data_IF_887016733017
#
_entry.id   IF_887016733017
#
_cell.length_a   1.000
_cell.length_b   1.000
_cell.length_c   1.000
_cell.angle_alpha   90.00
_cell.angle_beta   90.00
_cell.angle_gamma   90.00
#
_symmetry.space_group_name_H-M   'P 1'
#
loop_
_entity.id
_entity.type
_entity.pdbx_description
1 polymer ?
#
# COMPACT_ATOMS: atom_id res chain seq x y z
N UNK A 1 1.82 4.41 -20.18
CA UNK A 1 0.84 4.21 -21.09
C UNK A 1 -0.27 5.23 -19.73
N UNK A 2 -0.85 4.42 -18.63
CA UNK A 2 -1.81 4.89 -18.01
C UNK A 2 -0.97 6.41 -16.94
N UNK A 3 0.11 6.32 -16.76
CA UNK A 3 1.42 7.54 -15.91
C UNK A 3 0.99 8.85 -16.97
N UNK A 4 1.00 8.80 -17.88
CA UNK A 4 1.59 9.82 -19.18
C UNK A 4 0.39 10.56 -19.48
N UNK A 5 -1.24 9.91 -19.36
CA UNK A 5 -2.20 11.29 -19.22
C UNK A 5 -3.45 9.77 -20.16
N UNK A 6 -4.19 10.13 -19.69
CA UNK A 6 -5.16 9.17 -20.50
C UNK A 6 -5.26 9.61 -21.95
N UNK A 7 -5.26 10.86 -22.83
CA UNK A 7 -5.27 11.25 -23.81
C UNK A 7 -3.77 10.60 -24.84
N UNK A 8 -2.51 10.22 -24.15
CA UNK A 8 -1.12 9.28 -24.47
C UNK A 8 -1.68 7.71 -24.35
N UNK A 9 -2.14 7.76 -23.33
CA UNK A 9 -2.51 5.98 -23.25
C UNK A 9 -3.80 5.61 -24.45
N UNK A 10 -4.49 6.60 -24.63
CA UNK A 10 -5.14 5.90 -25.92
C UNK A 10 -5.08 6.09 -27.64
N UNK A 11 -3.77 6.78 -27.36
CA UNK A 11 -3.06 7.31 -28.87
C UNK A 11 -1.95 5.80 -29.09
N UNK A 12 -1.84 5.21 -27.88
CA UNK A 12 -1.34 3.75 -27.77
C UNK A 12 -1.97 2.66 -27.82
N UNK A 13 -3.49 2.87 -27.91
CA UNK A 13 -4.26 1.62 -28.41
C UNK A 13 -4.68 1.35 -26.92
N UNK A 14 -4.11 1.74 -25.92
CA UNK A 14 -4.75 1.37 -24.25
C UNK A 14 -6.36 2.15 -23.96
N UNK A 15 -6.98 1.42 -23.79
CA UNK A 15 -8.46 1.57 -23.10
C UNK A 15 -8.46 2.32 -21.49
N UNK A 16 -8.05 2.99 -20.99
CA UNK A 16 -7.61 3.94 -19.80
C UNK A 16 -8.70 3.37 -18.95
N UNK A 17 -10.03 3.69 -19.29
CA UNK A 17 -11.67 3.18 -18.46
C UNK A 17 -11.51 1.71 -18.59
N UNK A 18 -11.34 0.67 -19.05
CA UNK A 18 -11.60 -0.47 -18.95
C UNK A 18 -10.32 -1.39 -18.31
N UNK A 19 -9.30 -0.48 -17.90
CA UNK A 19 -7.98 -1.27 -17.29
C UNK A 19 -8.17 -0.70 -16.33
N UNK A 20 -8.85 0.53 -15.89
CA UNK A 20 -9.08 0.83 -14.83
C UNK A 20 -10.49 0.45 -13.98
N UNK A 21 -11.63 0.10 -14.55
CA UNK A 21 -12.62 -0.50 -13.81
C UNK A 21 -12.25 -2.00 -13.59
N UNK A 22 -11.45 -2.77 -14.46
CA UNK A 22 -11.12 -4.36 -14.27
C UNK A 22 -10.22 -4.47 -13.12
N UNK A 23 -9.50 -3.16 -13.12
CA UNK A 23 -7.98 -3.14 -11.60
C UNK A 23 -9.06 -2.99 -10.47
N UNK A 24 -9.99 -1.80 -10.31
CA UNK A 24 -10.78 -1.59 -9.50
C UNK A 24 -11.95 -3.20 -8.65
N UNK A 25 -12.35 -3.46 -9.60
CA UNK A 25 -12.88 -4.78 -9.40
C UNK A 25 -11.97 -6.19 -9.00
N UNK A 26 -11.02 -6.17 -9.42
CA UNK A 26 -9.82 -7.26 -9.22
C UNK A 26 -9.62 -6.66 -7.81
N UNK A 27 -8.85 -5.18 -7.47
CA UNK A 27 -8.19 -5.30 -6.02
C UNK A 27 -9.47 -5.30 -4.89
N UNK A 28 -10.53 -4.54 -5.28
CA UNK A 28 -11.91 -4.62 -4.40
C UNK A 28 -12.11 -6.18 -3.80
N UNK A 29 -11.85 -7.15 -4.90
CA UNK A 29 -12.70 -8.06 -4.92
C UNK A 29 -11.00 -9.12 -3.62
N UNK A 30 -10.23 -8.83 -4.42
CA UNK A 30 -8.68 -9.59 -3.74
C UNK A 30 -9.06 -8.90 -1.83
N UNK A 31 -8.94 -7.39 -2.09
CA UNK A 31 -8.93 -6.42 -0.63
C UNK A 31 -10.16 -7.24 0.50
N UNK A 32 -11.45 -7.26 -0.36
CA UNK A 32 -12.71 -7.81 0.95
C UNK A 32 -12.10 -9.42 0.97
N UNK A 33 -11.60 -10.35 0.22
CA UNK A 33 -11.60 -11.52 0.60
C UNK A 33 -10.73 -11.76 1.91
N UNK A 34 -9.36 -10.65 1.91
CA UNK A 34 -8.55 -10.99 2.79
C UNK A 34 -8.83 -9.81 3.84
N UNK A 35 -10.11 -9.09 3.62
CA UNK A 35 -10.31 -8.19 5.10
C UNK A 35 -11.12 -9.44 5.96
N UNK A 36 -12.21 -9.91 5.09
CA UNK A 36 -13.41 -10.83 6.11
C UNK A 36 -12.34 -12.20 6.68
N UNK A 37 -11.26 -12.18 6.07
CA UNK A 37 -10.25 -13.37 7.26
C UNK A 37 -9.35 -12.71 8.24
N UNK A 38 -9.25 -11.55 8.12
CA UNK A 38 -8.39 -11.14 9.05
C UNK A 38 -8.73 -9.51 9.89
N UNK A 39 -9.76 -9.57 9.46
CA UNK A 39 -10.40 -8.00 9.95
C UNK A 39 -9.84 -7.19 9.17
N UNK A 40 -10.20 -5.20 9.17
CA UNK A 40 -9.74 -4.37 9.17
C UNK A 40 -8.21 -3.75 9.36
N UNK A 41 -7.04 -3.70 8.34
CA UNK A 41 -6.05 -3.73 8.20
C UNK A 41 -5.50 -2.05 7.98
N UNK A 42 -5.23 -1.30 8.36
CA UNK A 42 -4.99 -0.20 7.85
C UNK A 42 -3.46 0.53 7.51
N UNK A 43 -3.02 1.31 6.97
CA UNK A 43 -2.02 1.87 6.47
C UNK A 43 -0.39 1.03 5.73
N UNK A 44 -0.97 -0.03 5.54
CA UNK A 44 -0.48 -1.12 5.27
C UNK A 44 -0.14 -0.93 3.57
N UNK A 45 -1.07 -0.51 3.29
CA UNK A 45 -1.07 -0.40 1.52
C UNK A 45 0.05 1.11 1.10
N UNK A 46 -0.26 2.11 2.60
CA UNK A 46 0.69 2.89 2.04
C UNK A 46 1.61 2.73 2.21
N UNK A 47 2.31 2.11 3.74
CA UNK A 47 3.85 2.38 3.91
C UNK A 47 4.37 1.28 3.01
N UNK A 48 4.06 -0.04 2.53
CA UNK A 48 5.04 -0.99 1.84
C UNK A 48 5.29 0.06 0.41
N UNK A 49 4.56 0.31 -0.74
CA UNK A 49 4.91 0.71 -2.10
C UNK A 49 6.14 2.08 -1.42
N UNK A 50 6.05 2.93 -0.14
CA UNK A 50 6.94 3.80 -0.15
C UNK A 50 8.35 3.21 0.76
N UNK A 51 8.14 2.44 1.22
CA UNK A 51 9.33 1.82 1.78
C UNK A 51 10.13 1.07 0.72
N UNK A 52 9.36 0.49 -0.25
CA UNK A 52 10.12 -0.31 -1.93
C UNK A 52 10.35 1.30 -2.93
N UNK A 53 9.35 2.18 -2.75
CA UNK A 53 10.23 3.19 -3.80
C UNK A 53 11.12 3.70 -2.72
N UNK A 54 11.85 3.96 -1.73
CA UNK A 54 13.12 4.16 -1.15
C UNK A 54 13.77 3.77 -1.20
N UNK A 55 13.77 2.32 -1.28
CA UNK A 55 14.76 1.19 -1.74
C UNK A 55 15.09 0.60 -2.74
N UNK A 56 14.47 0.61 -3.75
CA UNK A 56 14.65 0.31 -5.21
C UNK A 56 14.40 1.51 -6.51
N UNK A 57 13.48 2.72 -5.94
CA UNK A 57 12.90 4.03 -6.96
C UNK A 57 12.15 4.07 -7.40
N UNK A 58 11.71 4.39 -8.17
CA UNK A 58 10.69 4.36 -9.39
C UNK A 58 9.83 3.45 -10.34
N UNK A 59 10.86 2.59 -10.12
CA UNK A 59 10.62 1.40 -11.66
C UNK A 59 9.29 0.41 -11.30
N UNK A 60 8.29 0.81 -11.90
CA UNK A 60 7.31 0.17 -11.39
C UNK A 60 7.13 -1.63 -11.88
N UNK A 61 8.02 -2.02 -12.29
CA UNK A 61 8.50 -3.42 -12.81
C UNK A 61 9.08 -3.81 -11.67
N UNK A 62 9.58 -3.66 -10.70
CA UNK A 62 9.88 -3.47 -9.75
C UNK A 62 9.27 -3.25 -8.40
N UNK A 63 8.52 -2.42 -8.31
CA UNK A 63 7.56 -1.94 -7.66
C UNK A 63 6.31 -2.99 -7.37
N UNK A 64 5.33 -3.25 -8.48
CA UNK A 64 4.60 -3.85 -8.18
C UNK A 64 4.53 -5.27 -7.79
N UNK A 65 5.71 -6.13 -8.03
CA UNK A 65 5.85 -7.62 -7.32
C UNK A 65 6.29 -7.20 -6.14
N UNK A 66 7.62 -6.57 -5.70
CA UNK A 66 8.09 -5.98 -4.30
C UNK A 66 7.26 -5.35 -3.30
N UNK A 67 6.22 -4.57 -3.30
CA UNK A 67 5.34 -3.77 -2.89
C UNK A 67 4.36 -4.95 -1.61
N UNK A 68 3.96 -5.60 -2.39
CA UNK A 68 2.95 -6.49 -1.81
C UNK A 68 3.98 -7.76 -0.63
N UNK A 69 5.28 -7.99 -1.13
CA UNK A 69 5.89 -9.03 -0.99
C UNK A 69 6.27 -8.10 0.78
N UNK A 70 6.80 -7.21 0.64
CA UNK A 70 7.74 -5.93 1.61
C UNK A 70 6.43 -5.56 2.91
N UNK A 71 4.78 -5.41 1.80
CA UNK A 71 3.81 -5.30 2.95
C UNK A 71 3.75 -6.66 3.64
N UNK A 72 3.56 -8.09 3.08
CA UNK A 72 3.59 -9.13 3.79
C UNK A 72 4.33 -9.43 5.08
N UNK A 73 5.42 -8.66 4.56
CA UNK A 73 6.84 -9.66 5.86
C UNK A 73 6.08 -8.44 6.87
N UNK A 74 6.24 -7.22 6.84
CA UNK A 74 5.67 -6.28 7.60
C UNK A 74 4.40 -6.72 8.44
N UNK A 75 3.89 -7.23 7.55
CA UNK A 75 2.64 -7.80 8.48
C UNK A 75 2.51 -9.28 9.26
N UNK A 76 3.25 -9.75 8.64
CA UNK A 76 3.69 -10.77 9.57
C UNK A 76 4.05 -10.53 10.82
N UNK A 77 5.44 -9.72 10.78
CA UNK A 77 6.06 -9.29 12.08
C UNK A 77 5.12 -8.53 12.88
N UNK A 78 4.35 -7.81 12.50
CA UNK A 78 3.35 -7.16 13.05
C UNK A 78 2.04 -8.43 13.79
N UNK A 79 1.93 -9.33 13.43
CA UNK A 79 1.36 -10.06 13.74
C UNK A 79 2.08 -10.75 15.37
N UNK A 80 3.01 -11.53 14.52
CA UNK A 80 4.28 -12.12 15.27
C UNK A 80 4.26 -11.29 17.17
N UNK A 81 4.28 -9.99 16.86
CA UNK A 81 4.49 -8.84 17.80
C UNK A 81 3.62 -8.66 18.90
N UNK A 82 2.19 -8.32 18.32
CA UNK A 82 0.85 -8.95 18.32
C UNK A 82 0.73 -9.92 19.33
N UNK A 83 0.73 -10.83 19.31
CA UNK A 83 1.20 -12.32 19.60
C UNK A 83 1.92 -12.51 20.97
N UNK A 84 2.92 -11.92 21.12
CA UNK A 84 3.94 -12.20 21.28
C UNK A 84 4.10 -11.27 23.03
N UNK A 85 3.98 -9.88 22.47
CA UNK A 85 4.05 -8.84 23.93
C UNK A 85 3.55 -9.11 25.27
N UNK A 86 1.99 -8.94 24.83
CA UNK A 86 1.04 -9.18 26.42
C UNK A 86 0.51 -10.24 26.21
N UNK A 87 1.64 -11.13 26.25
CA UNK A 87 0.43 -12.90 26.47
C UNK A 87 -0.34 -12.49 28.07
N UNK A 88 -1.80 -12.92 28.10
CA UNK A 88 -2.93 -13.34 27.35
C UNK A 88 -3.91 -12.93 26.27
N UNK A 89 -3.72 -11.22 26.19
CA UNK A 89 -4.37 -10.04 25.52
C UNK A 89 -3.91 -10.09 24.01
N UNK A 90 -4.45 -10.53 23.32
CA UNK A 90 -4.67 -10.93 21.68
C UNK A 90 -4.96 -9.08 21.52
N UNK A 91 -3.75 -8.34 20.72
CA UNK A 91 -3.60 -7.37 20.50
C UNK A 91 -3.96 -7.35 18.87
N UNK A 92 -4.67 -6.85 18.51
CA UNK A 92 -5.00 -6.80 17.23
C UNK A 92 -3.83 -5.79 16.01
N UNK A 93 -3.50 -6.90 14.62
CA UNK A 93 -2.41 -6.28 14.16
C UNK A 93 -2.14 -4.96 13.60
N UNK A 94 -3.83 -4.88 13.42
CA UNK A 94 -4.13 -2.98 13.02
C UNK A 94 -3.69 -2.20 13.82
N UNK A 95 -3.85 -2.24 15.26
CA UNK A 95 -3.33 -1.54 16.16
C UNK A 95 -1.81 -1.20 15.91
N UNK A 96 -0.87 -2.18 15.68
CA UNK A 96 0.20 -2.63 15.84
C UNK A 96 0.50 -1.63 14.41
N UNK A 97 -0.07 -1.82 13.35
CA UNK A 97 0.89 -1.10 11.89
C UNK A 97 -0.22 0.15 11.66
N UNK A 98 -1.05 0.76 12.95
CA UNK A 98 -1.48 2.36 12.89
C UNK A 98 -0.51 2.67 13.58
N UNK A 99 0.12 1.97 14.75
CA UNK A 99 1.19 3.05 15.54
C UNK A 99 2.65 2.79 14.55
N UNK A 100 2.82 2.09 13.58
CA UNK A 100 4.04 2.60 12.18
C UNK A 100 3.71 3.21 11.34
N UNK A 101 2.50 3.03 11.22
CA UNK A 101 1.80 3.86 9.73
C UNK A 101 1.39 5.19 10.27
N UNK A 102 1.26 5.78 11.34
CA UNK A 102 0.72 6.94 11.57
C UNK A 102 2.24 8.04 11.67
N UNK A 103 3.49 7.76 12.54
CA UNK A 103 4.62 8.20 12.15
C UNK A 103 4.74 8.59 10.41
N UNK A 104 4.81 7.52 10.02
CA UNK A 104 5.27 7.55 8.49
C UNK A 104 4.25 8.39 7.64
N UNK A 105 3.18 8.40 7.82
CA UNK A 105 1.87 9.56 7.19
C UNK A 105 2.45 10.59 7.82
N UNK A 106 2.87 11.10 8.90
CA UNK A 106 2.65 12.64 9.48
C UNK A 106 4.10 13.23 8.16
N UNK A 107 5.31 12.21 8.51
CA UNK A 107 6.62 12.40 7.78
C UNK A 107 6.09 12.66 6.41
N UNK A 108 5.05 11.63 5.57
CA UNK A 108 4.86 11.95 4.52
C UNK A 108 3.65 13.24 4.00
N UNK A 109 2.75 13.88 5.16
CA UNK A 109 2.66 15.26 5.30
C UNK A 109 3.39 16.51 5.19
N UNK A 110 3.99 16.36 6.36
CA UNK A 110 5.50 16.96 5.92
C UNK A 110 6.03 17.01 5.20
N UNK A 111 6.88 16.78 4.30
CA UNK A 111 7.52 16.51 3.43
C UNK A 111 6.92 17.10 2.17
N UNK A 112 5.38 16.07 1.55
CA UNK A 112 4.50 16.77 0.82
C UNK A 112 4.42 17.87 0.66
N UNK A 113 3.68 18.88 1.79
CA UNK A 113 4.27 20.66 1.85
C UNK A 113 5.09 21.11 1.43
N UNK A 114 6.43 20.91 1.05
CA UNK A 114 7.35 21.39 0.06
C UNK A 114 7.08 21.56 -1.45
N UNK A 115 6.41 21.23 -1.86
CA UNK A 115 6.26 20.95 -3.26
C UNK A 115 5.00 21.70 -3.98
N UNK A 116 4.81 23.02 -3.46
CA UNK A 116 3.96 24.03 -3.85
C UNK A 116 4.75 25.43 -4.03
N UNK A 117 5.62 25.83 -4.36
CA UNK A 117 6.34 26.96 -4.97
C UNK A 117 7.07 26.55 -6.14
N UNK A 118 6.33 26.81 -7.46
CA UNK A 118 6.88 27.31 -8.60
C UNK A 118 5.36 27.89 -9.75
#
# INVERSE_FOLDING_TARGET
ALLVGDETAISLGVKPQRVRLEGMIVSAFLTALCVSFTGIIGLIGLVAPHIVRLMIGGDYRFLVPLSPLMGAIILLLSDTIGRTVISPVIIPVGVITSIMGAPLFIYLLLRGGKGVRS
#
